data_IF_340941630688
#
_entry.id   IF_340941630688
#
_cell.length_a   1.000
_cell.length_b   1.000
_cell.length_c   1.000
_cell.angle_alpha   90.00
_cell.angle_beta   90.00
_cell.angle_gamma   90.00
#
_symmetry.space_group_name_H-M   'P 1'
#
loop_
_entity.id
_entity.type
_entity.pdbx_description
1 polymer ?
#
# COMPACT_ATOMS: atom_id res chain seq x y z
N UNK A 1 4.22 -11.43 7.05
CA UNK A 1 5.29 -9.58 6.78
C UNK A 1 7.03 -10.03 6.79
N UNK A 2 7.28 -11.27 7.82
CA UNK A 2 8.69 -10.82 8.27
C UNK A 2 9.65 -11.40 6.78
N UNK A 3 9.86 -12.02 5.80
CA UNK A 3 10.52 -12.19 4.27
C UNK A 3 10.24 -10.75 3.57
N UNK A 4 9.45 -9.87 3.50
CA UNK A 4 9.33 -8.95 2.86
C UNK A 4 10.03 -7.94 4.11
N UNK A 5 10.70 -7.75 5.15
CA UNK A 5 11.32 -6.97 5.89
C UNK A 5 12.28 -7.42 5.14
N UNK A 6 13.08 -8.47 5.40
CA UNK A 6 14.56 -9.24 4.82
C UNK A 6 14.45 -8.43 3.35
N UNK A 7 13.91 -8.49 2.51
CA UNK A 7 13.68 -7.69 1.06
C UNK A 7 13.66 -6.94 1.26
N UNK A 8 13.02 -5.99 2.06
CA UNK A 8 12.68 -4.30 1.72
C UNK A 8 14.33 -3.79 2.80
N UNK A 9 14.76 -4.83 3.45
CA UNK A 9 16.92 -4.35 4.06
C UNK A 9 17.44 -4.44 2.84
N UNK A 10 17.06 -5.20 1.86
CA UNK A 10 17.83 -5.71 0.85
C UNK A 10 17.96 -4.73 -0.24
N UNK A 11 17.04 -4.06 -0.43
CA UNK A 11 16.61 -3.50 -1.76
C UNK A 11 16.32 -1.87 -1.23
N UNK A 12 16.17 -1.45 0.04
CA UNK A 12 15.94 -0.14 0.37
C UNK A 12 17.06 0.34 1.37
N UNK A 13 17.92 1.44 1.33
CA UNK A 13 18.42 2.11 2.37
C UNK A 13 17.44 3.26 3.08
N UNK A 14 17.47 2.88 4.04
CA UNK A 14 17.02 3.47 5.09
C UNK A 14 17.01 3.20 6.67
N UNK A 15 16.05 4.22 7.44
CA UNK A 15 15.98 3.44 9.20
C UNK A 15 15.23 2.42 9.06
N UNK A 16 15.32 1.57 10.38
CA UNK A 16 14.53 0.46 10.92
C UNK A 16 13.30 0.55 10.29
N UNK A 17 12.78 1.85 11.15
CA UNK A 17 11.43 2.71 10.83
C UNK A 17 10.69 2.76 9.39
N UNK A 18 11.53 3.52 8.92
CA UNK A 18 11.24 3.16 6.91
C UNK A 18 11.00 1.79 6.29
N UNK A 19 11.66 1.10 7.26
CA UNK A 19 12.48 -0.32 6.23
C UNK A 19 10.86 -1.26 7.13
N UNK A 20 10.21 -1.13 8.08
CA UNK A 20 8.90 -1.38 8.53
C UNK A 20 7.84 -1.12 7.85
N UNK A 21 7.55 0.55 7.86
CA UNK A 21 6.62 0.68 7.03
C UNK A 21 6.52 0.23 5.28
N UNK A 22 7.77 0.38 5.13
CA UNK A 22 7.36 -0.25 3.65
C UNK A 22 7.38 -1.67 3.00
N UNK A 23 8.22 -2.44 4.32
CA UNK A 23 7.39 -3.99 4.16
C UNK A 23 6.02 -4.11 4.78
N UNK A 24 4.97 -3.56 5.54
CA UNK A 24 3.68 -3.50 5.82
C UNK A 24 2.90 -2.95 4.45
N UNK A 25 3.63 -1.97 4.04
CA UNK A 25 3.12 -1.33 2.79
C UNK A 25 2.89 -2.35 1.57
N UNK A 26 4.32 -2.74 1.83
CA UNK A 26 4.15 -3.98 0.84
C UNK A 26 3.92 -5.12 0.52
N UNK A 27 3.25 -5.80 1.93
CA UNK A 27 2.69 -6.71 2.56
C UNK A 27 0.96 -6.76 2.08
N UNK A 28 0.77 -5.52 2.12
CA UNK A 28 -0.95 -5.28 2.11
C UNK A 28 -0.88 -5.04 0.41
N UNK A 29 -0.20 -4.58 -0.40
CA UNK A 29 -0.12 -4.67 -1.55
C UNK A 29 -0.15 -5.80 -1.96
N UNK A 30 0.92 -6.58 -1.69
CA UNK A 30 0.68 -8.29 -2.48
C UNK A 30 -0.57 -8.92 -1.83
N UNK A 31 -0.88 -8.70 -0.81
CA UNK A 31 -2.43 -8.96 -0.23
C UNK A 31 -3.68 -8.78 -1.16
N UNK A 32 -3.58 -7.85 -1.36
CA UNK A 32 -4.74 -7.04 -1.89
C UNK A 32 -4.84 -7.77 -3.61
N UNK A 33 -3.26 -7.64 -3.84
CA UNK A 33 -3.27 -8.22 -5.21
C UNK A 33 -3.14 -9.44 -5.46
N UNK A 34 -3.35 -10.24 -4.71
CA UNK A 34 -3.75 -11.32 -4.37
C UNK A 34 -4.99 -12.00 -4.79
N UNK A 35 -5.95 -10.94 -3.57
CA UNK A 35 -6.99 -10.99 -3.40
C UNK A 35 -7.77 -10.68 -4.81
N UNK A 36 -7.88 -9.63 -5.50
CA UNK A 36 -8.39 -8.81 -6.93
C UNK A 36 -7.88 -10.38 -7.47
N UNK A 37 -6.71 -11.05 -8.10
CA UNK A 37 -6.58 -12.12 -8.75
C UNK A 37 -7.19 -13.14 -8.24
N UNK A 38 -7.14 -13.70 -7.29
CA UNK A 38 -8.15 -14.61 -6.94
C UNK A 38 -9.62 -14.97 -7.02
N UNK A 39 -10.27 -13.97 -7.09
CA UNK A 39 -11.59 -13.37 -7.75
C UNK A 39 -11.80 -14.15 -9.07
N UNK A 40 -10.42 -14.30 -9.79
CA UNK A 40 -10.53 -14.52 -11.28
C UNK A 40 -10.55 -16.09 -11.11
N UNK A 41 -9.86 -17.18 -10.12
CA UNK A 41 -9.95 -17.96 -10.10
C UNK A 41 -10.94 -18.86 -9.40
N UNK A 42 -12.00 -18.15 -8.97
CA UNK A 42 -12.86 -18.59 -8.16
C UNK A 42 -14.42 -18.67 -9.66
N UNK A 43 -14.15 -18.62 -10.58
CA UNK A 43 -15.36 -18.04 -11.95
C UNK A 43 -15.82 -19.97 -12.02
N UNK A 44 -16.61 -20.23 -12.26
CA UNK A 44 -17.84 -21.31 -12.08
C UNK A 44 -16.99 -22.41 -13.93
N UNK A 45 -16.95 -20.97 -14.31
CA UNK A 45 -17.00 -21.49 -15.98
C UNK A 45 -15.40 -22.08 -16.55
N UNK A 46 -14.49 -21.18 -15.46
CA UNK A 46 -13.15 -22.14 -15.88
C UNK A 46 -13.19 -23.68 -15.90
N UNK A 47 -12.60 -24.35 -16.96
CA UNK A 47 -12.71 -25.77 -17.04
C UNK A 47 -11.44 -26.48 -16.31
N UNK A 48 -11.78 -27.55 -15.48
CA UNK A 48 -10.84 -27.85 -14.54
C UNK A 48 -9.64 -28.13 -15.18
N UNK A 49 -9.25 -28.90 -16.56
CA UNK A 49 -8.18 -28.94 -16.94
C UNK A 49 -7.36 -27.90 -17.39
N UNK A 50 -8.00 -26.49 -17.42
CA UNK A 50 -7.29 -25.01 -17.82
C UNK A 50 -6.76 -24.24 -16.57
N UNK A 51 -7.46 -24.94 -15.36
CA UNK A 51 -7.47 -24.45 -14.08
C UNK A 51 -5.93 -24.08 -13.78
N UNK A 52 -4.69 -25.46 -13.61
CA UNK A 52 -3.60 -25.20 -13.57
C UNK A 52 -3.04 -24.34 -14.22
N UNK A 53 -3.09 -24.11 -15.55
CA UNK A 53 -2.49 -23.04 -16.54
C UNK A 53 -3.18 -21.15 -16.21
N UNK A 54 -4.36 -21.61 -16.15
CA UNK A 54 -5.00 -19.89 -15.46
C UNK A 54 -4.09 -19.25 -14.00
N UNK A 55 -3.70 -20.56 -13.34
CA UNK A 55 -3.36 -20.08 -11.86
C UNK A 55 -1.79 -19.56 -12.33
N UNK A 56 -1.01 -20.89 -12.80
CA UNK A 56 0.02 -20.07 -13.64
C UNK A 56 0.54 -18.99 -13.80
N UNK A 57 -0.09 -18.44 -15.22
CA UNK A 57 -0.66 -17.04 -15.22
C UNK A 57 -0.82 -15.90 -14.63
N UNK A 58 -2.00 -16.20 -13.41
CA UNK A 58 -2.41 -15.46 -12.94
C UNK A 58 -1.32 -15.07 -11.61
N UNK A 59 -0.23 -16.19 -11.30
CA UNK A 59 0.89 -16.18 -10.56
C UNK A 59 2.03 -15.07 -11.29
N UNK A 60 2.74 -15.48 -12.54
CA UNK A 60 3.37 -14.85 -13.30
C UNK A 60 2.83 -13.19 -13.33
N UNK A 61 1.67 -13.05 -13.63
CA UNK A 61 1.07 -11.37 -13.31
C UNK A 61 1.51 -10.66 -12.28
N UNK A 62 1.00 -11.48 -10.81
CA UNK A 62 1.20 -11.02 -9.91
C UNK A 62 2.68 -10.25 -9.56
N UNK A 63 3.56 -11.00 -9.84
CA UNK A 63 4.89 -11.38 -9.73
C UNK A 63 5.46 -9.85 -10.63
N UNK A 64 5.18 -9.81 -11.66
CA UNK A 64 5.39 -8.53 -12.98
C UNK A 64 4.87 -7.07 -12.40
N UNK A 65 3.82 -7.21 -12.02
CA UNK A 65 2.96 -6.30 -11.51
C UNK A 65 3.63 -5.61 -10.02
N UNK A 66 3.63 -6.78 -8.88
CA UNK A 66 4.40 -6.54 -7.71
C UNK A 66 6.11 -5.87 -7.70
N UNK A 67 6.88 -6.14 -9.24
CA UNK A 67 7.84 -5.67 -9.50
C UNK A 67 8.00 -4.81 -10.09
N UNK A 68 7.02 -4.15 -10.53
CA UNK A 68 6.94 -2.95 -11.24
C UNK A 68 6.60 -2.08 -10.22
N UNK A 69 5.60 -1.96 -9.02
CA UNK A 69 5.26 -1.66 -8.26
C UNK A 69 6.65 -1.70 -6.81
N UNK A 70 7.39 -2.44 -6.77
CA UNK A 70 8.29 -2.13 -6.30
C UNK A 70 9.34 -1.04 -6.51
N UNK A 71 9.39 -1.13 -7.46
CA UNK A 71 10.34 -0.41 -8.34
C UNK A 71 10.54 1.01 -9.05
N UNK A 72 8.74 1.33 -8.67
CA UNK A 72 8.25 2.73 -8.80
C UNK A 72 8.21 3.22 -7.33
N UNK A 73 7.97 2.37 -6.37
CA UNK A 73 7.73 3.19 -4.59
C UNK A 73 9.73 3.18 -4.61
N UNK A 74 10.49 2.50 -4.99
CA UNK A 74 11.75 1.80 -4.23
C UNK A 74 12.07 3.56 -4.53
N UNK A 75 12.38 4.88 -5.61
CA UNK A 75 12.75 5.77 -5.75
C UNK A 75 11.82 7.25 -4.96
N UNK A 76 10.33 6.79 -4.64
CA UNK A 76 9.49 7.69 -4.07
C UNK A 76 9.97 7.31 -2.40
N UNK A 77 10.22 6.09 -2.07
CA UNK A 77 10.44 6.16 -0.34
C UNK A 77 11.83 6.41 0.05
N UNK A 78 12.77 5.94 -1.04
CA UNK A 78 14.23 6.63 -0.75
C UNK A 78 14.46 8.01 -0.67
N UNK A 79 13.98 8.95 -1.22
CA UNK A 79 13.56 10.05 -1.21
C UNK A 79 12.44 11.29 -0.12
N UNK A 80 11.79 10.35 0.68
CA UNK A 80 10.85 10.49 2.03
C UNK A 80 11.23 9.86 2.65
N UNK A 81 12.61 9.23 2.97
CA UNK A 81 12.78 8.60 4.40
C UNK A 81 12.68 9.53 5.73
N UNK A 82 13.44 10.63 5.84
CA UNK A 82 12.90 11.46 6.66
C UNK A 82 11.37 12.04 7.13
N UNK A 83 10.77 11.88 6.32
CA UNK A 83 9.21 12.27 6.45
C UNK A 83 8.92 10.85 6.85
N UNK A 84 8.99 10.03 6.20
CA UNK A 84 8.59 8.47 7.31
C UNK A 84 8.97 8.38 8.06
N UNK A 85 10.08 8.82 8.94
CA UNK A 85 10.56 8.36 10.01
C UNK A 85 9.51 9.09 11.00
N UNK A 86 9.64 10.40 10.53
CA UNK A 86 8.65 11.28 11.32
C UNK A 86 7.30 11.10 11.63
N UNK A 87 5.97 10.72 10.89
CA UNK A 87 4.74 10.45 10.06
C UNK A 87 4.57 8.71 10.95
N UNK A 88 5.58 7.44 11.02
CA UNK A 88 5.91 5.97 11.26
C UNK A 88 4.60 5.95 12.10
N UNK A 89 4.04 6.38 13.23
CA UNK A 89 2.45 5.99 14.10
C UNK A 89 1.66 6.10 13.39
N UNK A 90 1.72 7.18 12.80
CA UNK A 90 0.20 7.57 12.05
C UNK A 90 0.05 6.76 10.74
N UNK A 91 1.43 6.52 9.92
CA UNK A 91 0.87 5.23 9.00
C UNK A 91 0.65 3.95 9.10
N UNK A 92 1.34 3.82 10.51
CA UNK A 92 0.84 2.03 10.71
C UNK A 92 -0.58 2.08 11.40
N UNK A 93 -1.17 2.90 11.98
CA UNK A 93 -2.55 3.08 12.59
C UNK A 93 -3.47 3.33 10.76
N UNK A 94 -2.80 3.69 9.62
CA UNK A 94 -3.78 3.56 8.62
C UNK A 94 -3.54 2.26 8.07
N UNK A 95 -2.02 1.75 8.07
CA UNK A 95 -2.07 0.43 7.55
C UNK A 95 -2.66 -0.58 7.89
N UNK A 96 -2.72 -0.40 9.40
CA UNK A 96 -3.59 -1.66 10.14
C UNK A 96 -5.67 -1.45 10.06
N UNK A 97 -5.48 -0.07 9.87
CA UNK A 97 -7.32 0.28 9.40
C UNK A 97 -7.41 -0.39 7.94
N UNK A 98 -6.77 -0.23 6.85
CA UNK A 98 -6.93 -0.83 5.12
C UNK A 98 -6.77 -2.67 5.96
N UNK A 99 -5.75 -3.15 6.64
CA UNK A 99 -5.77 -4.68 6.90
C UNK A 99 -6.91 -5.14 7.57
N UNK A 100 -7.89 -4.29 7.99
CA UNK A 100 -9.41 -4.53 8.54
C UNK A 100 -9.61 -4.96 7.26
N UNK A 101 -10.25 -3.78 6.79
CA UNK A 101 -11.04 -3.84 5.69
C UNK A 101 -10.51 -4.31 4.16
N UNK A 102 -9.11 -5.10 4.35
CA UNK A 102 -9.26 -6.42 3.50
C UNK A 102 -9.76 -7.40 4.04
N UNK A 103 -9.41 -7.57 5.40
CA UNK A 103 -10.72 -8.74 6.02
C UNK A 103 -11.89 -9.00 6.08
N UNK A 104 -12.29 -7.63 6.02
CA UNK A 104 -13.88 -7.57 5.99
C UNK A 104 -14.43 -7.89 4.71
N UNK A 105 -13.32 -7.65 3.99
CA UNK A 105 -13.69 -7.80 2.24
C UNK A 105 -13.51 -9.70 1.85
N UNK A 106 -12.65 -10.24 2.73
CA UNK A 106 -12.07 -11.34 2.59
C UNK A 106 -13.55 -12.29 2.86
N UNK A 107 -14.11 -11.81 4.71
CA UNK A 107 -15.25 -12.33 5.04
C UNK A 107 -16.02 -12.77 4.35
N UNK A 108 -16.37 -11.31 3.93
CA UNK A 108 -17.92 -10.86 3.19
C UNK A 108 -17.45 -12.30 1.38
N UNK A 109 -16.56 -12.55 1.21
CA UNK A 109 -16.76 -12.97 -0.35
C UNK A 109 -16.56 -14.68 0.12
N UNK A 110 -15.84 -14.87 1.26
CA UNK A 110 -16.05 -16.66 2.30
C UNK A 110 -17.35 -16.72 2.36
N UNK A 111 -18.39 -15.70 2.94
CA UNK A 111 -19.54 -15.93 3.35
C UNK A 111 -20.79 -16.21 1.72
N UNK A 112 -20.35 -15.08 0.93
CA UNK A 112 -20.82 -15.55 -0.29
C UNK A 112 -20.86 -17.11 -1.38
N UNK A 113 -19.12 -16.67 -1.34
CA UNK A 113 -18.68 -18.36 -2.09
C UNK A 113 -19.62 -19.67 -1.10
N UNK A 114 -19.58 -19.23 0.16
CA UNK A 114 -20.15 -20.67 1.01
C UNK A 114 -21.94 -21.15 0.26
N UNK A 115 -22.68 -19.93 0.36
CA UNK A 115 -23.80 -20.50 -0.24
C UNK A 115 -24.25 -20.45 -1.93
N UNK A 116 -23.24 -20.45 -2.50
CA UNK A 116 -23.20 -20.59 -4.16
C UNK A 116 -21.67 -21.54 -5.02
N UNK A 117 -21.82 -21.95 -5.99
CA UNK A 117 -20.99 -22.85 -6.04
C UNK A 117 -20.21 -22.14 -7.25
N UNK A 118 -20.16 -20.61 -6.58
CA UNK A 118 -18.68 -19.96 -7.36
C UNK A 118 -19.37 -18.75 -8.00
N UNK A 119 -18.32 -17.64 -8.41
CA UNK A 119 -18.58 -16.36 -9.30
C UNK A 119 -18.95 -17.15 -10.27
N UNK A 120 -19.89 -16.24 -11.53
CA UNK A 120 -20.23 -16.07 -12.32
C UNK A 120 -19.42 -15.16 -13.26
N UNK A 121 -18.50 -15.13 -14.38
CA UNK A 121 -17.34 -14.41 -14.94
C UNK A 121 -17.86 -13.00 -15.23
N UNK A 122 -18.54 -12.57 -14.95
CA UNK A 122 -18.76 -10.79 -15.20
C UNK A 122 -18.82 -10.61 -13.63
N UNK A 123 -19.00 -11.46 -12.59
CA UNK A 123 -19.17 -10.85 -10.98
C UNK A 123 -17.53 -11.26 -11.02
N UNK A 124 -16.82 -12.60 -11.38
CA UNK A 124 -15.78 -11.99 -10.70
C UNK A 124 -14.57 -11.37 -11.85
N UNK A 125 -15.11 -10.93 -12.76
CA UNK A 125 -14.31 -9.83 -13.41
C UNK A 125 -14.56 -8.56 -12.83
N UNK A 126 -16.03 -8.14 -11.96
CA UNK A 126 -16.29 -6.83 -11.86
C UNK A 126 -15.56 -6.83 -10.41
N UNK A 127 -15.51 -7.66 -9.31
CA UNK A 127 -15.05 -7.63 -8.16
C UNK A 127 -13.45 -7.92 -8.85
N UNK A 128 -12.45 -8.15 -9.56
CA UNK A 128 -11.04 -8.50 -9.39
C UNK A 128 -11.23 -6.62 -10.16
N UNK A 129 -11.61 -5.84 -10.57
CA UNK A 129 -11.67 -4.57 -11.39
C UNK A 129 -11.73 -3.70 -9.72
N UNK A 130 -13.35 -3.77 -8.60
CA UNK A 130 -12.88 -3.00 -7.49
C UNK A 130 -11.86 -3.25 -7.03
N UNK A 131 -11.55 -4.38 -6.71
CA UNK A 131 -10.23 -4.55 -6.06
C UNK A 131 -9.13 -4.14 -6.16
N UNK A 132 -8.28 -4.06 -7.35
CA UNK A 132 -7.40 -3.21 -8.17
C UNK A 132 -7.67 -1.74 -8.12
N UNK A 133 -9.29 -1.12 -8.23
CA UNK A 133 -9.45 0.14 -8.06
C UNK A 133 -8.94 0.72 -6.67
N UNK A 134 -9.72 -0.49 -5.43
CA UNK A 134 -9.01 -0.21 -4.08
C UNK A 134 -8.01 -0.17 -3.60
N UNK A 135 -7.05 -0.81 -4.55
CA UNK A 135 -5.28 -1.35 -4.11
C UNK A 135 -4.80 0.36 -4.94
N UNK A 136 -4.94 0.75 -6.10
CA UNK A 136 -4.85 1.96 -6.72
C UNK A 136 -5.04 3.32 -5.55
N UNK A 137 -5.80 3.45 -4.94
CA UNK A 137 -6.94 4.38 -4.32
C UNK A 137 -5.75 4.08 -3.05
N UNK A 138 -5.66 3.40 -2.61
CA UNK A 138 -4.59 2.91 -1.01
C UNK A 138 -3.13 3.43 -1.69
N UNK A 139 -2.46 3.28 -2.42
CA UNK A 139 -1.50 3.95 -3.13
C UNK A 139 -1.47 5.21 -3.23
N UNK A 140 -2.44 5.78 -3.82
CA UNK A 140 -2.74 7.02 -3.99
C UNK A 140 -3.37 8.21 -2.90
N UNK A 141 -3.68 7.27 -1.57
CA UNK A 141 -3.76 7.97 -0.71
C UNK A 141 -2.58 7.94 0.32
N UNK A 142 -1.69 6.81 0.06
CA UNK A 142 -0.31 6.88 0.91
C UNK A 142 1.10 8.26 0.14
N UNK A 143 0.42 8.06 -0.74
CA UNK A 143 1.69 9.10 -1.61
C UNK A 143 1.01 10.43 -1.55
N UNK A 144 -0.15 10.85 -1.07
CA UNK A 144 -1.31 11.72 -1.06
C UNK A 144 -0.41 12.73 0.56
N UNK A 145 -0.65 11.25 1.20
CA UNK A 145 -0.37 11.47 3.00
C UNK A 145 0.94 11.87 3.15
N UNK A 146 1.98 11.04 2.16
CA UNK A 146 3.35 11.33 2.99
C UNK A 146 3.38 12.95 2.20
N UNK A 147 3.00 13.57 0.76
CA UNK A 147 3.14 14.62 0.34
C UNK A 147 2.98 15.84 1.31
N UNK A 148 1.35 15.88 2.09
CA UNK A 148 0.76 16.70 3.24
C UNK A 148 1.67 16.99 3.98
N UNK A 149 2.40 15.92 4.58
CA UNK A 149 2.71 15.89 5.55
C UNK A 149 4.27 16.44 5.54
N UNK A 150 4.69 16.26 4.61
CA UNK A 150 6.21 17.26 3.67
C UNK A 150 6.31 18.66 3.66
N UNK A 151 4.69 18.81 3.34
CA UNK A 151 4.50 20.60 2.90
C UNK A 151 4.19 21.21 4.19
N UNK A 152 3.24 20.15 4.85
CA UNK A 152 3.27 20.74 6.34
C UNK A 152 4.83 20.59 7.43
N UNK A 153 5.35 20.24 7.46
CA UNK A 153 6.43 20.21 7.82
C UNK A 153 7.43 21.11 7.21
N UNK A 154 7.38 22.02 5.75
CA UNK A 154 8.18 23.05 5.30
C UNK A 154 7.41 24.29 5.88
N UNK A 155 6.16 24.56 6.11
CA UNK A 155 5.16 25.44 6.56
C UNK A 155 5.61 25.66 7.96
N UNK A 156 5.92 24.77 9.42
CA UNK A 156 6.33 24.69 10.26
C UNK A 156 7.66 25.60 10.69
N UNK A 157 8.33 24.49 9.54
CA UNK A 157 9.81 25.26 9.33
C UNK A 157 9.98 26.92 9.24
N UNK A 158 9.06 27.37 8.22
CA UNK A 158 8.95 28.97 7.92
C UNK A 158 8.62 29.67 8.95
N UNK A 159 7.62 28.81 9.63
CA UNK A 159 6.66 30.09 10.58
C UNK A 159 8.09 30.04 12.10
N UNK A 160 8.79 28.85 12.18
CA UNK A 160 9.39 29.18 13.32
C UNK A 160 10.62 30.08 13.20
N UNK A 161 11.28 30.10 11.51
CA UNK A 161 12.37 31.06 11.08
C UNK A 161 11.33 32.55 11.10
N UNK A 162 10.25 32.94 10.97
CA UNK A 162 9.86 33.94 11.30
C UNK A 162 9.72 34.31 12.21
N UNK A 163 9.56 33.76 13.47
CA UNK A 163 9.58 33.51 14.78
C UNK A 163 10.69 33.97 15.20
N UNK A 164 11.35 33.33 14.59
CA UNK A 164 13.23 34.07 15.27
C UNK A 164 13.45 35.30 14.82
N UNK A 165 13.26 35.57 13.82
CA UNK A 165 13.43 36.77 13.26
C UNK A 165 12.73 38.33 13.72
N UNK A 166 11.39 37.71 14.09
CA UNK A 166 10.88 38.72 14.75
C UNK A 166 11.25 38.71 16.46
N UNK A 167 11.82 37.59 17.32
CA UNK A 167 12.44 37.88 18.63
C UNK A 167 14.22 38.67 18.11
N UNK A 168 14.42 38.30 17.36
CA UNK A 168 15.82 38.69 17.34
C UNK A 168 15.87 40.55 16.36
N UNK A 169 14.90 40.97 15.96
CA UNK A 169 14.32 42.65 15.76
C UNK A 169 13.99 42.94 17.08
N UNK A 170 12.97 42.32 17.61
CA UNK A 170 12.63 42.91 18.98
C UNK A 170 14.00 43.28 19.92
N UNK A 171 14.96 42.37 19.98
CA UNK A 171 16.22 42.24 21.02
C UNK A 171 16.85 43.31 20.86
N UNK A 172 17.17 43.75 19.72
CA UNK A 172 17.95 45.04 18.93
C UNK A 172 17.25 46.16 18.85
N UNK A 173 15.97 46.45 19.31
CA UNK A 173 15.26 47.63 19.53
C UNK A 173 15.10 48.01 21.10
N UNK A 174 15.29 47.02 21.79
CA UNK A 174 15.78 47.75 23.33
C UNK A 174 17.04 48.02 23.46
#
# INVERSE_FOLDING_TARGET
PFVYFILCNIFFNGTKKTMIVASLFFYILNYGLQLALAMLMLMKEIPENIMDYVSVGIMILRCVLLTCIIILLKRYISKHVGVLDKIFSRIIGWMTLIWFVYMGIIAGITLYVSGRSGFSMKEAMLGSIILCLLILLVMLAFLAFVKIEEYTGRIRMQEREMQKAIYSTDYYRK
#
